data_IF_138326830730
#
_entry.id   IF_138326830730
#
_cell.length_a   1.000
_cell.length_b   1.000
_cell.length_c   1.000
_cell.angle_alpha   90.00
_cell.angle_beta   90.00
_cell.angle_gamma   90.00
#
_symmetry.space_group_name_H-M   'P 1'
#
loop_
_entity.id
_entity.type
_entity.pdbx_description
1 polymer ?
#
# COMPACT_ATOMS: atom_id res chain seq x y z
N UNK A 1 -28.95 -3.00 -42.22
CA UNK A 1 -27.69 -3.37 -41.39
C UNK A 1 -27.28 -2.60 -40.46
N UNK A 2 -27.38 -3.62 -38.70
CA UNK A 2 -27.50 -2.79 -37.56
C UNK A 2 -26.37 -1.48 -37.52
N UNK A 3 -26.41 -0.47 -36.93
CA UNK A 3 -26.03 0.66 -36.68
C UNK A 3 -25.00 -0.08 -35.28
N UNK A 4 -26.15 -1.29 -34.90
CA UNK A 4 -25.11 -1.10 -33.04
C UNK A 4 -23.48 -2.24 -33.55
N UNK A 5 -23.65 -3.05 -35.04
CA UNK A 5 -22.68 -3.94 -35.01
C UNK A 5 -21.59 -2.96 -35.42
N UNK A 6 -21.47 -1.71 -36.29
CA UNK A 6 -20.60 -0.86 -36.35
C UNK A 6 -19.80 -0.54 -35.71
N UNK A 7 -20.34 -0.04 -34.15
CA UNK A 7 -20.19 0.37 -32.84
C UNK A 7 -19.62 -0.16 -32.00
N UNK A 8 -19.79 -1.83 -32.65
CA UNK A 8 -19.36 -2.78 -31.66
C UNK A 8 -17.89 -2.74 -31.72
N UNK A 9 -17.49 -2.92 -33.55
CA UNK A 9 -16.11 -3.00 -34.25
C UNK A 9 -15.44 -1.98 -33.87
N UNK A 10 -15.86 -0.69 -33.58
CA UNK A 10 -15.09 1.03 -33.49
C UNK A 10 -14.70 1.20 -31.64
N UNK A 11 -15.29 0.40 -31.11
CA UNK A 11 -15.02 0.34 -29.43
C UNK A 11 -14.09 -0.58 -29.00
N UNK A 12 -13.91 -1.67 -30.08
CA UNK A 12 -13.29 -3.19 -29.76
C UNK A 12 -14.06 -3.97 -28.35
N UNK A 13 -14.17 -5.12 -28.90
CA UNK A 13 -14.92 -6.57 -27.92
C UNK A 13 -14.72 -6.39 -26.67
N UNK A 14 -13.69 -5.82 -26.15
CA UNK A 14 -13.42 -5.68 -24.63
C UNK A 14 -13.66 -4.48 -24.43
N UNK A 15 -14.43 -3.79 -24.74
CA UNK A 15 -14.80 -2.41 -24.00
C UNK A 15 -16.14 -2.12 -23.59
N UNK A 16 -16.52 -2.51 -22.54
CA UNK A 16 -18.04 -2.28 -21.69
C UNK A 16 -18.51 -0.92 -21.97
N UNK A 17 -19.67 -0.97 -22.83
CA UNK A 17 -20.91 0.18 -22.59
C UNK A 17 -21.78 0.25 -21.51
N UNK A 18 -21.94 -0.51 -20.31
CA UNK A 18 -22.24 0.16 -19.16
C UNK A 18 -21.60 -0.42 -18.02
N UNK A 19 -21.87 -0.40 -16.68
CA UNK A 19 -21.18 -0.45 -15.73
C UNK A 19 -21.34 -2.48 -15.38
N UNK A 20 -22.73 -2.74 -16.14
CA UNK A 20 -22.86 -4.47 -15.46
C UNK A 20 -22.10 -4.87 -16.19
N UNK A 21 -21.94 -4.11 -17.85
CA UNK A 21 -20.65 -5.47 -19.00
C UNK A 21 -19.44 -4.80 -18.50
N UNK A 22 -19.47 -4.13 -17.80
CA UNK A 22 -17.96 -4.03 -16.83
C UNK A 22 -17.54 -4.65 -16.07
N UNK A 23 -18.98 -4.73 -15.18
CA UNK A 23 -18.77 -5.92 -14.15
C UNK A 23 -18.76 -7.68 -14.51
N UNK A 24 -18.90 -7.67 -15.94
CA UNK A 24 -19.32 -9.30 -16.20
C UNK A 24 -17.64 -9.40 -16.84
N UNK A 25 -17.53 -8.71 -17.51
CA UNK A 25 -16.56 -8.27 -18.57
C UNK A 25 -14.98 -8.38 -17.30
N UNK A 26 -15.20 -7.58 -15.96
CA UNK A 26 -13.90 -7.92 -14.78
C UNK A 26 -14.20 -9.35 -14.02
N UNK A 27 -15.04 -9.70 -14.13
CA UNK A 27 -15.17 -11.50 -13.44
C UNK A 27 -14.58 -12.34 -14.10
N UNK A 28 -15.10 -11.97 -15.54
CA UNK A 28 -14.40 -13.18 -16.85
C UNK A 28 -12.92 -12.69 -16.44
N UNK A 29 -12.31 -11.40 -16.52
CA UNK A 29 -10.71 -11.75 -16.65
C UNK A 29 -10.08 -11.98 -15.25
N UNK A 30 -10.67 -11.91 -14.49
CA UNK A 30 -10.53 -12.04 -12.91
C UNK A 30 -10.08 -13.56 -12.37
N UNK A 31 -11.25 -14.64 -13.36
CA UNK A 31 -10.91 -15.87 -13.26
C UNK A 31 -9.80 -16.27 -14.53
N UNK A 32 -9.62 -15.86 -15.05
CA UNK A 32 -8.79 -15.96 -16.27
C UNK A 32 -6.89 -16.13 -15.75
N UNK A 33 -6.30 -17.15 -16.34
CA UNK A 33 -4.79 -17.50 -15.93
C UNK A 33 -4.11 -16.35 -16.26
N UNK A 34 -4.68 -15.78 -17.29
CA UNK A 34 -4.08 -14.04 -18.14
C UNK A 34 -3.95 -12.71 -16.97
N UNK A 35 -5.39 -13.13 -15.88
CA UNK A 35 -5.17 -12.21 -15.09
C UNK A 35 -3.85 -12.12 -14.20
N UNK A 36 -3.28 -10.81 -13.65
CA UNK A 36 -1.70 -11.09 -12.57
C UNK A 36 -2.43 -11.17 -11.73
N UNK A 37 -1.34 -11.43 -10.47
CA UNK A 37 -2.22 -11.99 -9.15
C UNK A 37 -2.48 -10.92 -8.20
N UNK A 38 -2.19 -9.41 -8.60
CA UNK A 38 -3.14 -9.04 -7.85
C UNK A 38 -4.63 -8.72 -8.53
N UNK A 39 -4.95 -9.29 -9.19
CA UNK A 39 -6.41 -9.36 -9.85
C UNK A 39 -6.61 -10.40 -9.77
N UNK A 40 -6.33 -12.00 -9.89
CA UNK A 40 -6.81 -13.05 -9.94
C UNK A 40 -7.94 -13.21 -8.85
N UNK A 41 -8.76 -13.66 -8.85
CA UNK A 41 -10.04 -14.28 -8.24
C UNK A 41 -11.03 -12.38 -7.44
N UNK A 42 -10.32 -11.30 -7.89
CA UNK A 42 -10.55 -10.18 -7.44
C UNK A 42 -11.66 -9.10 -8.87
N UNK A 43 -12.45 -9.52 -9.22
CA UNK A 43 -13.07 -8.60 -10.14
C UNK A 43 -13.54 -7.21 -9.35
N UNK A 44 -13.26 -6.83 -8.29
CA UNK A 44 -13.61 -5.53 -8.22
C UNK A 44 -12.14 -4.82 -8.36
N UNK A 45 -11.17 -5.39 -8.18
CA UNK A 45 -10.20 -4.25 -8.33
C UNK A 45 -9.49 -4.57 -9.90
N UNK A 46 -10.29 -5.53 -10.65
CA UNK A 46 -9.92 -5.40 -11.97
C UNK A 46 -11.00 -4.08 -12.73
N UNK A 47 -12.11 -4.34 -12.30
CA UNK A 47 -13.17 -2.84 -12.41
C UNK A 47 -12.62 -1.61 -12.42
N UNK A 48 -12.16 -1.45 -11.02
CA UNK A 48 -11.29 -0.48 -10.53
C UNK A 48 -10.39 -0.32 -11.21
N UNK A 49 -9.20 -1.16 -11.83
CA UNK A 49 -8.06 -0.94 -12.59
C UNK A 49 -8.32 -0.28 -13.63
N UNK A 50 -9.82 -0.75 -14.37
CA UNK A 50 -10.00 -0.76 -15.72
C UNK A 50 -10.63 0.50 -15.63
N UNK A 51 -10.78 0.88 -14.76
CA UNK A 51 -11.53 2.66 -14.76
C UNK A 51 -10.80 3.20 -15.09
N UNK A 52 -9.60 3.18 -13.80
CA UNK A 52 -8.20 4.17 -13.82
C UNK A 52 -7.10 3.99 -14.98
N UNK A 53 -7.65 3.06 -15.40
CA UNK A 53 -6.41 3.16 -16.71
C UNK A 53 -7.09 3.78 -18.20
N UNK A 54 -8.63 3.58 -18.26
CA UNK A 54 -9.22 4.51 -19.18
C UNK A 54 -9.35 6.15 -19.09
N UNK A 55 -9.00 6.46 -17.44
CA UNK A 55 -8.95 7.90 -17.56
C UNK A 55 -7.57 8.24 -17.55
N UNK A 56 -6.71 7.62 -17.86
CA UNK A 56 -5.57 8.08 -18.50
C UNK A 56 -5.54 7.20 -19.96
N UNK A 57 -6.34 6.98 -20.56
CA UNK A 57 -6.30 6.56 -21.92
C UNK A 57 -5.71 5.38 -22.34
N UNK A 58 -5.66 4.07 -21.54
CA UNK A 58 -5.88 2.82 -21.59
C UNK A 58 -6.69 2.02 -21.54
N UNK A 59 -6.51 0.58 -22.88
CA UNK A 59 -7.67 0.57 -22.74
C UNK A 59 -8.11 -0.75 -21.52
N UNK A 60 -9.25 -1.58 -21.52
CA UNK A 60 -9.29 -2.47 -20.29
C UNK A 60 -8.49 -3.63 -19.80
N UNK A 61 -7.65 -4.07 -21.10
CA UNK A 61 -7.01 -5.29 -20.99
C UNK A 61 -5.38 -4.33 -20.90
N UNK A 62 -5.14 -3.24 -21.27
CA UNK A 62 -3.96 -2.70 -21.23
C UNK A 62 -3.87 -2.42 -19.85
N UNK A 63 -4.95 -1.58 -19.16
CA UNK A 63 -4.92 -1.10 -17.74
C UNK A 63 -4.79 -2.34 -16.85
N UNK A 64 -5.13 -3.38 -16.79
CA UNK A 64 -4.95 -4.81 -15.91
C UNK A 64 -3.53 -4.98 -16.14
N UNK A 65 -2.70 -4.75 -17.18
CA UNK A 65 -1.34 -5.29 -17.55
C UNK A 65 -0.78 -4.52 -16.94
N UNK A 66 -0.84 -3.42 -16.82
CA UNK A 66 -0.10 -1.95 -16.97
C UNK A 66 -0.14 -1.53 -15.43
N UNK A 67 -1.09 -1.63 -14.89
CA UNK A 67 -1.77 -1.26 -13.33
C UNK A 67 -1.37 -2.44 -12.53
N UNK A 68 -0.73 -2.06 -11.56
CA UNK A 68 -0.09 -2.40 -10.42
C UNK A 68 -0.63 -2.35 -9.30
N UNK A 69 -1.36 -3.04 -8.08
CA UNK A 69 -1.54 -2.02 -6.96
C UNK A 69 -0.41 -2.53 -5.87
N UNK A 70 0.32 -1.65 -5.39
CA UNK A 70 1.46 -1.50 -4.42
C UNK A 70 1.26 -0.68 -2.91
N UNK A 71 1.45 -1.23 -2.27
CA UNK A 71 0.82 -0.64 -0.63
C UNK A 71 -0.43 -0.73 -0.90
N UNK A 72 -1.16 -1.11 -1.17
CA UNK A 72 -2.96 -0.26 -1.52
C UNK A 72 -3.13 0.95 -2.47
N UNK A 73 -2.19 1.18 -3.41
CA UNK A 73 -2.00 2.36 -3.99
C UNK A 73 -1.85 1.61 -5.38
N UNK A 74 -2.75 2.46 -6.51
CA UNK A 74 -2.58 2.00 -8.25
C UNK A 74 -1.02 2.83 -8.79
N UNK A 75 -0.20 1.74 -9.34
CA UNK A 75 0.46 2.45 -9.78
C UNK A 75 0.85 2.26 -11.36
N UNK A 76 2.01 2.86 -12.08
CA UNK A 76 1.67 2.12 -13.12
C UNK A 76 3.51 1.86 -13.39
N UNK A 77 3.34 0.81 -14.23
CA UNK A 77 5.27 0.05 -15.17
C UNK A 77 5.40 1.15 -15.76
N UNK A 78 7.10 1.89 -15.41
CA UNK A 78 7.78 2.48 -15.99
C UNK A 78 7.85 2.76 -17.23
N UNK A 79 7.26 1.85 -18.26
CA UNK A 79 7.84 1.74 -20.19
C UNK A 79 6.25 1.99 -20.44
N UNK A 80 5.50 1.63 -19.24
CA UNK A 80 3.51 1.66 -19.61
C UNK A 80 3.34 3.66 -19.47
N UNK A 81 3.85 4.28 -18.42
CA UNK A 81 3.97 5.62 -18.37
C UNK A 81 4.83 6.15 -19.15
N UNK A 82 5.88 5.59 -19.78
CA UNK A 82 6.61 6.18 -20.92
C UNK A 82 5.63 6.07 -22.38
N UNK A 83 4.92 5.19 -22.28
CA UNK A 83 4.15 5.08 -23.79
C UNK A 83 2.96 6.14 -23.37
N UNK A 84 2.31 6.03 -22.12
CA UNK A 84 1.03 7.51 -22.48
C UNK A 84 1.51 8.28 -22.19
N UNK A 85 2.70 9.11 -22.12
CA UNK A 85 3.39 10.19 -22.48
C UNK A 85 4.09 10.67 -23.70
N UNK A 86 4.63 9.24 -24.18
CA UNK A 86 4.34 9.80 -25.53
C UNK A 86 3.55 9.68 -26.69
N UNK A 87 2.58 8.92 -26.24
CA UNK A 87 1.30 9.28 -27.06
C UNK A 87 0.08 10.77 -26.69
N UNK A 88 1.04 11.53 -25.84
CA UNK A 88 0.25 12.87 -25.89
C UNK A 88 0.57 13.84 -26.51
N UNK A 89 -0.45 14.67 -26.89
CA UNK A 89 -0.15 15.69 -28.87
C UNK A 89 1.05 16.46 -28.03
N UNK A 90 1.35 16.31 -27.17
CA UNK A 90 2.59 18.35 -26.94
C UNK A 90 3.71 17.12 -26.60
N UNK A 91 3.70 15.55 -26.43
CA UNK A 91 5.15 14.93 -26.62
C UNK A 91 5.72 15.01 -27.86
N UNK A 92 7.69 15.58 -27.81
CA UNK A 92 8.57 15.67 -28.48
C UNK A 92 9.62 14.80 -28.67
N UNK A 93 9.98 14.72 -27.64
CA UNK A 93 11.24 13.66 -28.01
C UNK A 93 11.39 13.34 -26.15
N UNK A 94 12.23 11.76 -26.20
CA UNK A 94 13.41 11.63 -24.71
C UNK A 94 14.56 11.40 -24.73
N UNK A 95 15.52 11.73 -24.53
CA UNK A 95 16.60 11.34 -24.62
C UNK A 95 17.09 10.39 -23.12
N UNK A 96 17.60 9.40 -23.01
CA UNK A 96 18.10 8.79 -22.18
C UNK A 96 20.20 8.31 -22.68
N UNK A 97 20.45 8.24 -23.35
CA UNK A 97 21.34 7.92 -23.79
C UNK A 97 22.38 8.27 -22.80
N UNK A 98 22.37 9.39 -22.14
CA UNK A 98 23.43 9.69 -21.62
C UNK A 98 23.67 8.73 -19.76
N UNK A 99 22.46 7.71 -19.88
CA UNK A 99 22.67 7.04 -18.74
C UNK A 99 23.97 6.04 -18.89
N UNK A 100 24.37 6.14 -17.44
CA UNK A 100 25.45 5.20 -17.21
C UNK A 100 25.30 4.01 -16.41
N UNK A 101 26.47 3.31 -15.83
CA UNK A 101 26.35 2.42 -14.20
C UNK A 101 26.43 2.97 -13.57
N UNK A 102 26.65 4.38 -12.71
CA UNK A 102 26.92 5.72 -12.22
C UNK A 102 25.64 6.10 -11.75
N UNK A 103 24.79 6.56 -13.43
CA UNK A 103 23.81 7.20 -13.41
C UNK A 103 22.62 6.83 -14.57
N UNK A 104 21.37 7.50 -14.15
CA UNK A 104 20.54 7.61 -15.26
C UNK A 104 19.97 8.80 -15.26
N UNK A 105 19.85 9.24 -16.41
CA UNK A 105 19.62 10.30 -16.58
C UNK A 105 18.62 10.51 -17.70
N UNK A 106 17.58 10.94 -17.83
CA UNK A 106 16.35 11.15 -18.61
C UNK A 106 16.33 12.94 -18.88
N UNK A 107 16.44 13.40 -20.44
CA UNK A 107 16.06 14.30 -20.97
C UNK A 107 14.41 14.35 -21.56
N UNK A 108 13.45 15.12 -20.97
CA UNK A 108 11.98 14.83 -21.74
C UNK A 108 11.79 15.94 -22.09
N UNK A 109 11.24 16.33 -23.41
CA UNK A 109 10.95 17.04 -23.84
C UNK A 109 8.96 17.37 -24.65
N UNK A 110 8.55 18.55 -23.96
CA UNK A 110 7.32 18.68 -24.17
C UNK A 110 7.17 20.25 -25.20
N UNK A 111 6.25 19.90 -26.29
CA UNK A 111 6.18 21.42 -27.08
C UNK A 111 5.67 22.45 -26.37
N UNK A 112 6.61 23.44 -26.61
CA UNK A 112 6.46 25.19 -26.37
C UNK A 112 6.88 24.84 -24.82
N UNK A 113 7.96 23.88 -24.25
CA UNK A 113 8.38 24.43 -22.76
C UNK A 113 9.96 23.62 -23.15
N UNK A 114 10.91 24.30 -22.36
CA UNK A 114 12.26 24.03 -22.67
C UNK A 114 12.41 22.30 -21.92
N UNK A 115 13.45 21.65 -22.56
CA UNK A 115 13.48 20.34 -22.18
C UNK A 115 13.60 20.21 -21.01
N UNK A 116 13.58 19.08 -19.71
CA UNK A 116 13.48 18.71 -18.69
C UNK A 116 14.46 17.44 -18.35
N UNK A 117 16.05 18.12 -17.70
CA UNK A 117 16.60 16.98 -17.67
C UNK A 117 16.45 16.69 -16.26
N UNK A 118 16.18 15.32 -15.63
CA UNK A 118 16.56 14.27 -14.26
C UNK A 118 16.77 13.40 -14.56
N UNK A 119 18.18 13.48 -13.29
CA UNK A 119 18.67 12.39 -13.10
C UNK A 119 19.33 11.80 -11.55
N UNK A 120 19.42 10.45 -11.68
CA UNK A 120 19.27 9.82 -10.39
C UNK A 120 20.82 8.71 -10.57
N UNK A 121 21.36 9.29 -9.39
CA UNK A 121 22.95 8.71 -9.40
C UNK A 121 22.93 7.25 -8.21
N UNK A 122 23.96 6.72 -8.74
CA UNK A 122 24.36 5.49 -7.15
C UNK A 122 24.31 6.18 -5.64
N UNK A 123 24.85 7.72 -5.55
CA UNK A 123 24.43 7.97 -4.31
C UNK A 123 23.16 8.66 -3.82
N UNK A 124 22.25 8.88 -4.68
CA UNK A 124 21.08 8.89 -4.48
C UNK A 124 20.04 7.66 -4.55
N UNK A 125 20.37 6.77 -4.82
CA UNK A 125 19.98 5.89 -4.48
C UNK A 125 20.55 4.78 -3.15
N UNK A 126 21.78 5.38 -2.94
CA UNK A 126 22.58 4.42 -1.40
C UNK A 126 21.65 5.58 -0.53
N UNK A 127 21.53 6.86 -0.47
CA UNK A 127 20.54 7.87 0.67
C UNK A 127 19.70 7.64 0.29
N UNK A 128 18.62 6.80 -0.43
CA UNK A 128 17.68 6.45 -0.06
C UNK A 128 17.33 4.69 0.22
N UNK A 129 18.62 4.02 0.53
CA UNK A 129 18.32 3.01 1.02
C UNK A 129 18.09 1.85 -0.03
N UNK A 130 18.62 2.09 -0.94
CA UNK A 130 17.76 1.05 -2.98
C UNK A 130 18.86 0.54 -2.81
N UNK A 131 20.34 1.20 -2.81
CA UNK A 131 21.22 0.66 -3.43
C UNK A 131 21.68 -0.99 -2.94
N UNK A 132 21.98 -1.96 -3.78
CA UNK A 132 22.27 -3.30 -3.44
C UNK A 132 21.11 -3.64 -2.23
N UNK A 133 20.13 -3.07 -2.24
CA UNK A 133 18.24 -3.85 -1.83
C UNK A 133 17.78 -5.37 -3.05
N UNK A 134 17.54 -5.64 -2.16
CA UNK A 134 17.56 -7.45 -2.70
C UNK A 134 16.25 -6.87 -4.13
N UNK A 135 16.32 -7.94 -4.92
CA UNK A 135 15.66 -7.79 -6.30
C UNK A 135 16.14 -7.17 -7.89
N UNK A 136 15.56 -6.14 -8.18
CA UNK A 136 15.82 -5.55 -9.36
C UNK A 136 17.28 -4.55 -9.16
N UNK A 137 17.44 -3.99 -7.96
CA UNK A 137 18.69 -2.90 -7.28
C UNK A 137 19.77 -3.72 -7.60
N UNK A 138 19.69 -5.26 -7.17
CA UNK A 138 21.06 -5.61 -7.50
C UNK A 138 20.78 -7.00 -8.56
N UNK A 139 19.79 -7.22 -9.16
CA UNK A 139 20.33 -8.23 -10.29
C UNK A 139 20.22 -6.73 -11.27
N UNK A 140 19.91 -6.01 -12.11
CA UNK A 140 19.97 -4.83 -12.57
C UNK A 140 20.16 -3.41 -12.51
N UNK A 141 20.81 -3.00 -11.42
CA UNK A 141 21.08 -1.11 -10.87
C UNK A 141 20.79 -0.52 -11.59
N UNK A 142 21.64 -0.22 -13.08
CA UNK A 142 21.68 0.79 -13.75
C UNK A 142 20.75 1.33 -14.51
N UNK A 143 19.67 -0.38 -14.95
CA UNK A 143 17.99 -0.28 -15.32
C UNK A 143 17.53 0.47 -14.52
N UNK A 144 17.52 0.36 -12.90
CA UNK A 144 16.71 0.72 -11.90
C UNK A 144 17.09 2.76 -11.83
N UNK A 145 18.42 2.77 -11.87
CA UNK A 145 18.64 4.10 -12.11
C UNK A 145 18.35 4.90 -13.49
N UNK A 146 18.04 4.26 -14.26
CA UNK A 146 17.58 4.87 -15.78
C UNK A 146 15.33 5.24 -15.35
N UNK A 147 15.29 4.02 -15.19
CA UNK A 147 13.73 4.08 -14.56
C UNK A 147 13.79 5.34 -13.77
N UNK A 148 13.98 5.54 -12.39
CA UNK A 148 13.94 6.62 -12.03
C UNK A 148 14.31 8.05 -12.06
N UNK A 149 15.35 8.14 -12.87
CA UNK A 149 15.82 9.60 -13.96
C UNK A 149 14.26 9.25 -15.03
N UNK A 150 13.93 8.63 -15.37
CA UNK A 150 12.73 8.63 -16.08
C UNK A 150 11.22 9.06 -15.35
N UNK A 151 11.15 8.20 -14.88
CA UNK A 151 9.82 8.52 -13.57
C UNK A 151 9.65 10.18 -13.28
N UNK A 152 10.69 10.61 -13.03
CA UNK A 152 11.09 11.75 -12.54
C UNK A 152 10.78 12.52 -13.80
N UNK A 153 11.37 12.80 -14.64
CA UNK A 153 11.55 13.96 -15.97
C UNK A 153 9.90 13.20 -16.33
N UNK A 154 9.31 12.27 -16.30
CA UNK A 154 8.00 12.49 -17.19
C UNK A 154 6.99 12.68 -16.45
N UNK A 155 7.18 12.65 -14.86
CA UNK A 155 5.78 13.52 -13.62
C UNK A 155 5.91 14.72 -13.72
N UNK A 156 7.25 15.17 -13.73
CA UNK A 156 7.16 16.62 -13.90
C UNK A 156 6.93 17.58 -15.11
N UNK A 157 7.46 16.85 -16.06
CA UNK A 157 6.62 17.16 -17.61
C UNK A 157 5.38 17.18 -18.34
N UNK A 158 4.79 15.92 -17.68
CA UNK A 158 3.71 15.24 -18.18
C UNK A 158 2.64 14.90 -17.10
N UNK A 159 3.05 15.53 -16.08
CA UNK A 159 1.48 15.67 -14.69
C UNK A 159 -0.07 15.37 -15.08
N UNK A 160 -0.30 16.32 -15.99
CA UNK A 160 -1.54 16.14 -17.05
C UNK A 160 -2.41 14.63 -17.48
N UNK A 161 -0.95 14.34 -17.97
CA UNK A 161 -1.09 12.88 -18.73
C UNK A 161 -1.10 11.75 -17.71
N UNK A 162 -0.27 11.92 -16.88
CA UNK A 162 -0.22 10.45 -16.04
C UNK A 162 -1.39 10.91 -14.84
N UNK A 163 -2.03 12.03 -14.32
CA UNK A 163 -3.04 12.83 -13.76
C UNK A 163 -2.39 11.89 -12.09
N UNK A 164 -1.14 12.01 -11.60
CA UNK A 164 -1.11 11.20 -10.38
C UNK A 164 -0.29 10.26 -10.75
N UNK A 165 -0.70 9.24 -11.32
CA UNK A 165 -0.13 8.00 -11.07
C UNK A 165 1.31 8.11 -10.98
N UNK A 166 1.71 7.27 -10.16
CA UNK A 166 3.16 6.98 -9.33
C UNK A 166 3.68 5.58 -10.22
N UNK A 167 5.34 5.62 -10.80
CA UNK A 167 5.65 4.81 -11.17
C UNK A 167 5.64 3.37 -10.34
N UNK A 168 5.42 2.14 -10.94
CA UNK A 168 5.52 0.99 -9.91
C UNK A 168 6.40 0.73 -9.36
N UNK A 169 7.84 1.01 -9.99
CA UNK A 169 9.20 0.71 -9.34
C UNK A 169 9.36 2.22 -8.44
N UNK A 170 8.95 3.24 -8.34
CA UNK A 170 9.05 4.09 -7.04
C UNK A 170 8.33 3.18 -5.62
N UNK A 171 7.05 3.28 -5.96
CA UNK A 171 5.98 2.64 -5.09
C UNK A 171 6.61 0.96 -4.52
N UNK A 172 7.40 0.33 -4.89
CA UNK A 172 7.51 -1.10 -4.53
C UNK A 172 9.22 -0.58 -3.81
N UNK A 173 9.76 0.89 -3.63
CA UNK A 173 11.13 0.87 -2.75
C UNK A 173 10.54 2.11 -1.90
N UNK A 174 9.61 2.17 -1.81
CA UNK A 174 8.57 3.23 -0.69
C UNK A 174 8.67 1.93 0.46
N UNK A 175 10.05 1.37 1.28
CA UNK A 175 9.30 1.16 2.55
C UNK A 175 8.32 1.60 3.52
N UNK A 176 7.17 1.00 3.64
CA UNK A 176 6.17 1.52 4.64
C UNK A 176 7.23 1.71 6.36
N UNK A 177 7.56 2.84 6.47
CA UNK A 177 8.16 3.13 7.63
C UNK A 177 6.31 3.23 8.60
N UNK A 178 6.30 2.16 9.20
CA UNK A 178 5.45 2.25 10.39
C UNK A 178 5.76 3.70 11.22
N UNK A 179 5.54 4.98 11.07
CA UNK A 179 5.97 6.15 11.26
C UNK A 179 4.58 5.12 11.97
N UNK A 180 4.94 5.23 13.77
CA UNK A 180 4.09 5.33 14.89
C UNK A 180 3.80 6.56 15.16
N UNK A 181 3.04 7.05 14.25
CA UNK A 181 2.63 8.41 14.57
C UNK A 181 1.90 8.22 16.07
N UNK A 182 2.64 8.77 16.85
CA UNK A 182 1.59 9.15 18.13
C UNK A 182 0.64 9.81 17.66
N UNK A 183 -0.74 10.01 17.56
CA UNK A 183 -1.86 10.36 17.07
C UNK A 183 -1.81 11.10 18.60
N UNK A 184 -1.45 12.35 18.37
CA UNK A 184 -1.48 13.31 19.42
C UNK A 184 -3.54 13.65 18.40
N UNK A 185 -4.21 13.15 19.96
CA UNK A 185 -5.75 12.78 19.99
C UNK A 185 -5.78 14.53 19.54
N UNK A 186 -5.96 14.86 18.30
CA UNK A 186 -6.56 16.51 18.26
C UNK A 186 -8.25 15.86 18.12
N UNK A 187 -9.16 16.27 19.00
CA UNK A 187 -10.57 16.03 18.57
C UNK A 187 -10.74 16.25 17.42
N UNK A 188 -10.91 15.58 16.63
CA UNK A 188 -12.19 15.44 15.42
C UNK A 188 -13.19 16.33 15.59
N UNK A 189 -13.44 17.51 14.96
CA UNK A 189 -14.86 17.99 14.77
C UNK A 189 -15.99 16.82 14.56
N UNK A 190 -16.62 16.22 15.52
CA UNK A 190 -18.14 16.04 15.33
C UNK A 190 -18.44 16.23 13.87
N UNK A 191 -18.49 15.58 12.76
CA UNK A 191 -19.45 15.02 11.73
C UNK A 191 -20.84 15.28 11.85
N UNK A 192 -21.61 16.13 12.10
CA UNK A 192 -22.99 16.10 12.29
C UNK A 192 -23.53 15.40 11.87
N UNK A 193 -24.26 14.40 11.65
CA UNK A 193 -25.09 13.55 10.31
C UNK A 193 -26.48 13.99 10.54
N UNK A 194 -26.50 14.47 9.07
CA UNK A 194 -27.43 15.39 8.09
C UNK A 194 -27.96 13.76 8.22
N UNK A 195 -29.43 13.74 8.51
CA UNK A 195 -31.10 13.11 8.51
C UNK A 195 -31.42 14.37 7.51
N UNK A 196 -31.67 13.38 6.01
CA UNK A 196 -32.70 14.48 5.26
C UNK A 196 -34.04 13.63 5.34
N UNK A 197 -35.19 14.11 5.73
CA UNK A 197 -36.36 13.86 5.69
C UNK A 197 -37.23 14.57 4.69
N UNK A 198 -37.46 13.76 3.75
CA UNK A 198 -38.08 14.01 2.79
C UNK A 198 -39.79 14.60 3.00
N UNK A 199 -40.16 15.62 3.15
CA UNK A 199 -42.22 15.74 3.54
C UNK A 199 -42.84 16.02 2.68
N UNK A 200 -43.81 16.22 2.39
CA UNK A 200 -44.67 15.91 1.19
C UNK A 200 -44.39 17.53 0.62
N UNK A 201 -43.50 18.95 0.92
CA UNK A 201 -43.63 20.32 0.78
C UNK A 201 -42.46 20.39 0.35
N UNK A 202 -41.72 19.70 0.31
CA UNK A 202 -39.98 19.77 -0.06
C UNK A 202 -38.70 19.37 1.53
N UNK A 203 -37.40 19.51 0.74
CA UNK A 203 -36.67 19.26 1.90
C UNK A 203 -36.77 19.69 3.51
N UNK A 204 -36.86 19.34 3.99
CA UNK A 204 -36.78 20.14 5.86
C UNK A 204 -35.07 19.55 6.25
N UNK A 205 -34.72 20.77 6.63
CA UNK A 205 -32.78 20.13 7.20
C UNK A 205 -33.33 20.24 8.60
N UNK A 206 -33.64 19.45 9.20
CA UNK A 206 -33.20 19.14 11.12
C UNK A 206 -31.70 19.13 11.39
N UNK A 207 -31.15 20.04 12.23
CA UNK A 207 -29.74 19.92 12.63
C UNK A 207 -30.64 19.57 13.96
N UNK A 208 -29.87 18.21 14.47
CA UNK A 208 -30.01 17.76 15.64
C UNK A 208 -28.95 18.10 16.40
N UNK A 209 -28.57 18.74 17.46
CA UNK A 209 -27.59 18.83 18.26
C UNK A 209 -26.89 17.27 18.80
N UNK A 210 -26.03 17.12 18.83
CA UNK A 210 -25.17 16.04 19.00
C UNK A 210 -25.16 15.81 20.71
N UNK A 211 -25.90 15.00 20.61
CA UNK A 211 -25.96 14.21 22.30
C UNK A 211 -24.61 13.25 22.42
N UNK A 212 -24.27 13.64 23.59
CA UNK A 212 -23.15 13.70 24.15
C UNK A 212 -23.16 12.54 24.70
N UNK A 213 -22.29 11.39 23.58
CA UNK A 213 -22.18 9.75 24.29
C UNK A 213 -20.87 9.87 25.12
N UNK A 214 -20.83 9.36 26.01
CA UNK A 214 -19.78 8.84 27.12
C UNK A 214 -19.17 8.47 26.03
N UNK A 215 -17.65 8.19 26.40
CA UNK A 215 -16.29 7.45 25.30
C UNK A 215 -17.26 6.11 25.72
N UNK A 216 -17.23 4.78 25.20
CA UNK A 216 -17.26 3.54 25.51
C UNK A 216 -15.73 3.23 25.70
N UNK A 217 -15.29 3.31 26.31
CA UNK A 217 -13.95 2.82 27.13
C UNK A 217 -13.87 1.26 26.71
N UNK A 218 -13.46 0.39 25.63
CA UNK A 218 -13.01 -0.91 25.32
C UNK A 218 -12.61 -1.42 26.87
N UNK A 219 -13.28 -2.25 27.43
CA UNK A 219 -12.42 -3.03 28.96
C UNK A 219 -11.60 -3.65 28.51
N UNK A 220 -10.81 -4.03 26.98
CA UNK A 220 -10.22 -5.10 26.54
C UNK A 220 -9.35 -4.53 25.47
N UNK A 221 -7.96 -5.17 25.27
CA UNK A 221 -6.92 -4.64 24.54
C UNK A 221 -7.20 -4.77 23.11
N UNK A 222 -7.05 -3.56 21.95
CA UNK A 222 -6.71 -4.09 20.76
C UNK A 222 -6.21 -5.05 20.16
N UNK A 223 -6.75 -5.74 18.91
CA UNK A 223 -5.67 -6.18 18.13
C UNK A 223 -4.21 -5.93 18.04
N UNK A 224 -4.21 -4.77 17.48
CA UNK A 224 -2.38 -4.79 17.45
C UNK A 224 -1.79 -4.82 18.89
N UNK A 225 -2.49 -4.63 20.06
CA UNK A 225 -1.67 -4.81 21.14
C UNK A 225 -1.78 -6.08 21.50
N UNK A 226 -2.83 -6.88 21.22
CA UNK A 226 -2.83 -8.44 21.49
C UNK A 226 -1.26 -9.21 20.35
N UNK A 227 -1.05 -8.79 19.22
CA UNK A 227 0.26 -9.43 18.06
C UNK A 227 1.40 -8.36 19.24
N UNK A 228 1.59 -7.13 19.84
CA UNK A 228 2.19 -6.87 20.33
C UNK A 228 3.20 -7.83 21.33
N UNK A 229 1.84 -7.97 22.48
CA UNK A 229 2.10 -8.99 23.24
C UNK A 229 2.89 -10.03 23.01
N UNK A 230 2.44 -10.91 21.99
CA UNK A 230 3.17 -12.36 21.28
C UNK A 230 4.22 -12.02 20.43
N UNK A 231 4.15 -11.31 20.21
CA UNK A 231 6.39 -10.73 19.23
C UNK A 231 7.10 -10.04 20.66
N UNK A 232 6.77 -9.94 21.85
CA UNK A 232 7.40 -9.74 23.02
C UNK A 232 7.95 -11.05 23.39
N UNK A 233 7.21 -11.61 23.88
CA UNK A 233 6.80 -13.25 24.46
C UNK A 233 7.38 -14.03 23.40
N UNK A 234 7.65 -13.82 21.90
CA UNK A 234 8.16 -14.91 21.21
C UNK A 234 9.53 -14.15 21.28
N UNK A 235 9.86 -12.90 21.47
CA UNK A 235 11.30 -12.24 21.32
C UNK A 235 12.20 -13.00 22.38
N UNK A 236 10.79 -13.36 23.62
CA UNK A 236 11.94 -13.32 24.90
C UNK A 236 11.99 -15.15 24.96
N UNK A 237 11.64 -15.95 23.73
CA UNK A 237 11.80 -17.31 23.61
C UNK A 237 10.54 -18.20 24.02
N UNK A 238 9.58 -17.82 24.92
CA UNK A 238 8.35 -18.31 25.15
C UNK A 238 7.79 -18.98 24.26
N UNK A 239 7.27 -20.03 24.63
CA UNK A 239 6.37 -21.17 24.35
C UNK A 239 5.32 -20.90 24.47
N UNK A 240 4.32 -21.55 22.98
CA UNK A 240 3.07 -21.32 22.95
C UNK A 240 1.91 -21.86 24.32
N UNK A 241 1.97 -22.81 25.04
CA UNK A 241 1.72 -23.51 26.23
C UNK A 241 2.14 -22.82 27.54
N UNK A 242 3.42 -21.81 27.62
CA UNK A 242 3.54 -20.93 28.42
C UNK A 242 2.99 -19.79 28.20
N UNK A 243 2.55 -19.44 26.95
CA UNK A 243 1.92 -18.04 26.72
C UNK A 243 -0.06 -18.30 26.93
N UNK A 244 -0.12 -19.75 26.71
CA UNK A 244 -1.48 -19.91 27.12
C UNK A 244 -1.61 -20.02 28.49
N UNK A 245 -1.02 -20.94 29.15
CA UNK A 245 -0.88 -21.30 30.46
C UNK A 245 -0.77 -20.11 31.41
N UNK A 246 -0.17 -18.55 30.99
CA UNK A 246 -0.14 -17.67 31.68
C UNK A 246 -1.98 -16.65 31.45
N UNK A 247 -2.22 -16.60 30.28
CA UNK A 247 -3.63 -16.24 29.70
C UNK A 247 -4.60 -16.99 30.59
N UNK A 248 -4.51 -18.10 30.68
CA UNK A 248 -5.06 -18.80 31.68
C UNK A 248 -5.05 -17.91 33.15
N UNK A 249 -4.31 -17.51 33.51
CA UNK A 249 -3.79 -17.57 34.97
C UNK A 249 -4.66 -16.22 35.63
N UNK A 250 -4.44 -15.45 34.58
CA UNK A 250 -5.17 -13.78 34.68
C UNK A 250 -6.72 -13.86 34.02
N UNK A 251 -7.37 -15.42 33.83
CA UNK A 251 -8.49 -15.51 33.49
C UNK A 251 -8.89 -14.98 32.25
N UNK A 252 -8.21 -15.23 31.12
CA UNK A 252 -8.33 -15.26 30.07
C UNK A 252 -8.18 -16.16 28.77
N UNK A 253 -8.92 -16.32 28.19
CA UNK A 253 -9.41 -17.38 27.00
C UNK A 253 -8.79 -16.92 25.70
N UNK A 254 -8.62 -15.89 25.39
CA UNK A 254 -7.85 -15.24 24.04
C UNK A 254 -7.24 -13.54 24.30
N UNK A 255 -6.06 -13.87 23.63
CA UNK A 255 -5.65 -12.09 23.97
C UNK A 255 -6.10 -10.97 23.59
N UNK A 256 -7.23 -11.22 23.22
CA UNK A 256 -7.85 -10.03 22.64
C UNK A 256 -9.27 -9.78 23.84
N UNK A 257 -9.63 -10.52 24.74
CA UNK A 257 -10.33 -10.65 25.48
C UNK A 257 -9.64 -9.90 27.09
N UNK A 258 -8.14 -9.60 26.92
CA UNK A 258 -7.39 -9.16 28.12
C UNK A 258 -7.83 -7.46 28.33
N UNK A 259 -8.20 -7.51 29.37
CA UNK A 259 -8.71 -6.40 29.72
C UNK A 259 -7.62 -5.16 29.79
N UNK A 260 -7.56 -4.03 29.39
CA UNK A 260 -6.61 -3.10 29.57
C UNK A 260 -5.71 -2.61 30.55
N UNK A 261 -5.95 -2.79 31.75
CA UNK A 261 -5.62 -3.11 32.82
C UNK A 261 -4.31 -3.69 33.33
N UNK A 262 -4.57 -5.24 32.41
CA UNK A 262 -3.40 -6.25 32.85
C UNK A 262 -2.34 -6.37 31.44
N UNK A 263 -2.40 -5.13 30.97
CA UNK A 263 -2.05 -5.65 29.12
C UNK A 263 -0.12 -4.90 29.89
N UNK A 264 -0.36 -4.11 30.22
CA UNK A 264 1.49 -4.01 30.66
C UNK A 264 1.76 -4.71 31.67
N UNK A 265 1.22 -5.40 32.81
CA UNK A 265 2.05 -6.73 33.60
C UNK A 265 1.74 -7.88 32.56
N UNK A 266 1.10 -8.13 31.40
CA UNK A 266 1.28 -8.82 30.77
C UNK A 266 2.41 -8.96 29.78
N UNK A 267 3.31 -8.08 29.27
CA UNK A 267 3.95 -7.14 28.44
C UNK A 267 5.38 -7.28 29.24
N UNK A 268 5.32 -7.28 30.26
CA UNK A 268 6.48 -7.44 31.19
C UNK A 268 6.96 -8.57 31.69
N UNK A 269 5.52 -9.78 31.87
CA UNK A 269 5.93 -10.88 32.06
C UNK A 269 6.66 -11.66 30.39
N UNK A 270 5.83 -10.88 29.44
CA UNK A 270 6.19 -11.60 28.10
C UNK A 270 7.81 -11.03 28.14
N UNK A 271 7.92 -10.40 28.13
CA UNK A 271 9.67 -9.94 28.15
C UNK A 271 10.72 -10.10 29.32
N UNK A 272 10.28 -10.86 30.07
CA UNK A 272 11.22 -11.57 30.79
C UNK A 272 11.36 -13.10 30.36
N UNK A 273 12.93 -13.28 29.99
CA UNK A 273 12.97 -14.30 29.56
C UNK A 273 13.11 -15.38 30.43
N UNK A 274 12.76 -16.52 29.63
CA UNK A 274 12.35 -18.18 30.39
C UNK A 274 13.37 -18.35 31.21
N UNK A 275 13.27 -18.73 32.45
CA UNK A 275 14.46 -19.70 33.37
C UNK A 275 14.21 -20.57 33.10
N UNK A 276 15.89 -21.02 32.25
CA UNK A 276 16.25 -22.04 31.45
C UNK A 276 16.54 -23.07 32.56
N UNK A 277 15.11 -23.68 33.10
CA UNK A 277 15.71 -25.28 34.19
C UNK A 277 16.14 -26.03 33.27
N UNK A 278 17.35 -26.40 33.81
CA UNK A 278 18.58 -27.82 32.92
C UNK A 278 17.64 -28.58 33.53
N UNK A 279 16.84 -29.34 32.46
CA UNK A 279 16.22 -30.77 32.73
C UNK A 279 16.82 -32.46 33.32
N UNK A 280 18.20 -32.20 33.51
CA UNK A 280 19.17 -32.49 34.21
C UNK A 280 19.61 -32.73 35.62
N UNK A 281 19.46 -31.58 36.22
CA UNK A 281 19.99 -31.83 37.39
C UNK A 281 18.82 -31.26 38.55
N UNK A 282 18.14 -29.90 38.23
CA UNK A 282 16.55 -29.55 38.92
C UNK A 282 17.34 -28.78 39.66
N UNK A 283 17.61 -27.82 39.24
CA UNK A 283 18.86 -26.96 40.39
C UNK A 283 18.71 -25.47 39.61
N UNK A 284 18.19 -24.15 39.95
CA UNK A 284 18.14 -22.95 39.59
C UNK A 284 19.56 -22.24 39.46
N UNK A 285 19.69 -22.36 38.50
CA UNK A 285 21.07 -21.49 38.46
C UNK A 285 20.76 -19.74 38.94
N UNK A 286 21.37 -19.47 40.08
CA UNK A 286 21.23 -18.08 40.29
C UNK A 286 22.66 -17.30 39.86
N UNK A 287 22.52 -16.45 38.48
CA UNK A 287 23.46 -15.67 38.36
C UNK A 287 24.21 -14.51 39.19
N UNK A 288 25.19 -15.28 39.76
CA UNK A 288 26.03 -14.14 40.42
C UNK A 288 26.50 -12.69 40.34
N UNK A 289 25.72 -11.48 40.57
CA UNK A 289 26.51 -10.54 39.58
C UNK A 289 28.19 -10.43 39.62
N UNK A 290 28.91 -10.01 38.85
CA UNK A 290 30.38 -10.05 38.41
C UNK A 290 31.07 -8.66 38.96
N UNK A 291 31.43 -8.79 40.26
CA UNK A 291 32.27 -7.65 40.39
C UNK A 291 33.38 -7.30 40.07
N UNK A 292 33.48 -6.28 39.45
CA UNK A 292 34.51 -5.56 38.49
C UNK A 292 35.89 -5.46 39.23
N UNK A 293 36.88 -5.63 38.22
CA UNK A 293 38.53 -4.92 38.41
C UNK A 293 38.50 -4.52 36.78
#
# INVERSE_FOLDING_TARGET
>A
MNENTNAIVARGFMNPASVKEGMELAAWIAKSDLAPRDYKDKPQNVLIAMQMGLEVGLSPMQSIQNIAVINGRPSIWGDSMLALCQNHRDFESIDENQSTNEKGVCIVKRRGMEPQTRTFTVDDAKKAGLWGKQGPWQTAPTRMLKLRARAFALRDTFADALRGLQSAEEQRDVVETTATVERVDVPQPQRASMKVEIGANGPVVKIEEPKAETPSTSKTISFPQGKRFFAIAKGAAKTDDEIKAYLASIGVAKTIEMPVEKYDAACEWAGKKADVVDTATGEIAMETPGVGE
#
